data_IF_515516408766
#
_entry.id   IF_515516408766
#
_cell.length_a   1.000
_cell.length_b   1.000
_cell.length_c   1.000
_cell.angle_alpha   90.00
_cell.angle_beta   90.00
_cell.angle_gamma   90.00
#
_symmetry.space_group_name_H-M   'P 1'
#
loop_
_entity.id
_entity.type
_entity.pdbx_description
1 polymer ?
#
# COMPACT_ATOMS: atom_id res chain seq x y z
N UNK A 1 32.24 14.12 4.94
CA UNK A 1 30.43 14.04 5.54
C UNK A 1 30.02 13.40 4.34
N UNK A 2 29.58 12.50 4.46
CA UNK A 2 28.73 11.37 3.54
C UNK A 2 27.43 11.16 3.37
N UNK A 3 27.25 12.64 2.36
CA UNK A 3 25.30 12.67 2.15
C UNK A 3 24.91 11.26 2.27
N UNK A 4 23.50 10.96 3.04
CA UNK A 4 22.71 10.18 2.66
C UNK A 4 22.43 10.47 1.36
N UNK A 5 22.09 9.27 1.29
CA UNK A 5 21.77 8.70 -0.23
C UNK A 5 20.17 9.55 -0.12
N UNK A 6 20.09 10.02 -2.17
CA UNK A 6 18.84 11.11 -2.30
C UNK A 6 17.85 10.13 -1.78
N UNK A 7 16.79 10.19 -0.44
CA UNK A 7 16.02 8.99 -0.19
C UNK A 7 15.53 7.61 -0.43
N UNK A 8 16.05 6.87 0.32
CA UNK A 8 16.68 5.06 0.61
C UNK A 8 15.17 4.82 0.30
N UNK A 9 13.90 5.55 0.45
CA UNK A 9 12.72 5.24 -0.34
C UNK A 9 12.38 5.56 -1.63
N UNK A 10 11.76 4.80 -2.52
CA UNK A 10 11.49 4.95 -3.98
C UNK A 10 9.96 5.66 -3.73
N UNK A 11 9.89 7.01 -4.74
CA UNK A 11 9.12 8.14 -4.61
C UNK A 11 7.92 7.13 -5.46
N UNK A 12 7.57 5.69 -5.00
CA UNK A 12 6.53 4.70 -5.42
C UNK A 12 5.38 5.16 -4.55
N UNK A 13 4.15 5.63 -5.01
CA UNK A 13 2.84 6.26 -3.77
C UNK A 13 2.12 4.94 -3.36
N UNK A 14 1.81 5.59 -2.33
CA UNK A 14 0.65 4.53 -1.37
C UNK A 14 -0.47 4.41 -2.04
N UNK A 15 -1.05 2.93 -2.08
CA UNK A 15 -1.86 2.72 -2.19
C UNK A 15 -3.10 2.38 -0.90
N UNK A 16 -4.21 3.11 -1.26
CA UNK A 16 -5.47 3.28 -0.20
C UNK A 16 -6.43 2.15 -0.45
N UNK A 17 -6.60 0.87 0.41
CA UNK A 17 -8.49 0.43 0.00
C UNK A 17 -9.24 1.03 1.33
N UNK A 18 -9.83 1.59 0.83
CA UNK A 18 -11.04 2.21 1.50
C UNK A 18 -12.41 2.54 1.25
N UNK A 19 -13.43 2.03 1.46
CA UNK A 19 -14.56 1.98 0.42
C UNK A 19 -15.85 3.30 0.87
N UNK A 20 -15.42 3.86 2.14
CA UNK A 20 -16.17 5.27 1.68
C UNK A 20 -15.33 6.45 1.21
N UNK A 21 -16.09 7.23 0.83
CA UNK A 21 -15.68 8.15 -0.07
C UNK A 21 -15.39 9.52 0.57
N UNK A 22 -15.93 9.59 1.96
CA UNK A 22 -15.75 10.60 3.40
C UNK A 22 -13.86 10.39 3.87
N UNK A 23 -13.85 9.00 4.02
CA UNK A 23 -12.58 8.27 4.29
C UNK A 23 -11.35 8.49 3.70
N UNK A 24 -11.76 8.70 2.34
CA UNK A 24 -10.61 8.35 0.93
C UNK A 24 -10.40 9.84 0.82
N UNK A 25 -11.32 10.68 0.66
CA UNK A 25 -10.91 11.82 0.79
C UNK A 25 -10.06 12.77 1.60
N UNK A 26 -10.62 12.27 2.93
CA UNK A 26 -9.76 12.32 4.44
C UNK A 26 -8.19 12.14 4.41
N UNK A 27 -7.81 10.81 3.71
CA UNK A 27 -6.54 10.14 3.73
C UNK A 27 -5.98 11.05 2.34
N UNK A 28 -6.71 11.19 1.37
CA UNK A 28 -5.96 11.78 0.37
C UNK A 28 -5.33 13.06 0.67
N UNK A 29 -6.03 14.02 0.96
CA UNK A 29 -5.47 15.36 1.74
C UNK A 29 -4.66 15.09 2.99
N UNK A 30 -4.74 14.53 3.50
CA UNK A 30 -3.59 14.27 4.72
C UNK A 30 -1.80 13.28 3.62
N UNK A 31 -2.24 12.61 2.98
CA UNK A 31 -0.94 11.93 1.71
C UNK A 31 -0.35 13.50 1.10
N UNK A 32 -1.37 14.32 0.52
CA UNK A 32 -1.26 15.36 -0.15
C UNK A 32 -0.32 16.63 0.40
N UNK A 33 -0.72 16.82 1.70
CA UNK A 33 -0.12 17.77 2.63
C UNK A 33 1.05 17.24 3.12
N UNK A 34 1.42 15.86 3.02
CA UNK A 34 2.45 15.29 3.35
C UNK A 34 3.56 15.00 1.96
N UNK A 35 3.11 15.82 1.11
CA UNK A 35 4.01 15.45 -0.44
C UNK A 35 3.90 13.85 -0.75
N UNK A 36 3.07 13.36 -0.31
CA UNK A 36 2.70 11.99 -0.98
C UNK A 36 1.61 11.63 -1.80
N UNK A 37 2.13 11.04 -2.84
CA UNK A 37 1.35 10.81 -4.21
C UNK A 37 0.50 9.05 -3.53
N UNK A 38 -0.89 9.27 -4.08
CA UNK A 38 -1.60 7.86 -3.50
C UNK A 38 -2.76 7.91 -4.76
N UNK A 39 -3.23 6.77 -4.45
CA UNK A 39 -3.71 5.38 -5.10
C UNK A 39 -4.67 5.45 -4.17
N UNK A 40 -6.24 5.30 -4.72
CA UNK A 40 -7.50 4.62 -4.32
C UNK A 40 -7.87 3.22 -5.04
N UNK A 41 -8.02 2.25 -3.63
CA UNK A 41 -9.32 1.01 -4.23
C UNK A 41 -10.19 1.45 -3.72
N UNK A 42 -11.62 0.83 -4.02
CA UNK A 42 -12.78 1.18 -2.94
C UNK A 42 -13.63 -0.32 -2.72
N UNK A 43 -12.78 -0.99 -2.85
CA UNK A 43 -13.12 -2.49 -1.90
C UNK A 43 -11.64 -3.70 -2.03
N UNK A 44 -11.70 -4.79 -0.92
CA UNK A 44 -10.59 -5.59 -0.83
C UNK A 44 -10.55 -6.39 -2.24
N UNK A 45 -11.33 -6.20 -3.19
CA UNK A 45 -11.03 -6.64 -4.61
C UNK A 45 -10.35 -6.55 -5.43
N UNK A 46 -10.59 -4.79 -5.41
CA UNK A 46 -9.94 -3.88 -6.64
C UNK A 46 -8.35 -3.26 -5.80
N UNK A 47 -8.06 -4.06 -5.17
CA UNK A 47 -6.54 -3.76 -4.42
C UNK A 47 -5.70 -4.57 -5.15
N UNK A 48 -6.45 -6.05 -5.46
CA UNK A 48 -5.00 -6.93 -5.96
C UNK A 48 -4.48 -6.24 -7.10
N UNK A 49 -5.64 -5.71 -8.37
CA UNK A 49 -4.78 -5.31 -9.41
C UNK A 49 -3.68 -4.70 -9.39
N UNK A 50 -4.19 -3.32 -9.11
CA UNK A 50 -2.64 -2.28 -8.78
C UNK A 50 -1.82 -3.32 -7.95
N UNK A 51 -1.50 -4.02 -7.09
CA UNK A 51 -0.72 -4.34 -6.34
C UNK A 51 0.05 -5.32 -6.94
N UNK A 52 -0.49 -6.10 -7.76
CA UNK A 52 0.18 -6.66 -8.98
C UNK A 52 1.22 -6.38 -10.45
N UNK A 53 0.54 -5.21 -10.44
CA UNK A 53 0.91 -4.72 -12.12
C UNK A 53 2.29 -3.29 -10.99
N UNK A 54 1.85 -2.59 -10.37
CA UNK A 54 2.71 -1.44 -9.61
C UNK A 54 3.57 -1.75 -8.21
N UNK A 55 4.54 -1.02 -8.18
CA UNK A 55 5.23 -1.31 -7.23
C UNK A 55 4.81 -0.01 -5.70
N UNK A 56 4.06 -0.30 -4.49
CA UNK A 56 3.42 0.65 -3.99
C UNK A 56 4.84 0.59 -2.64
N UNK A 57 5.00 1.78 -1.55
CA UNK A 57 5.68 1.88 -0.95
C UNK A 57 5.09 1.40 0.55
N UNK A 58 4.37 1.58 0.71
CA UNK A 58 3.15 1.20 1.75
C UNK A 58 1.68 0.77 1.01
N UNK A 59 1.03 -0.41 1.43
CA UNK A 59 -0.50 0.09 1.61
C UNK A 59 -1.48 -0.12 2.50
N UNK A 60 -2.33 1.17 2.53
CA UNK A 60 -3.11 1.31 4.11
C UNK A 60 -4.51 0.72 3.22
N UNK A 61 -4.85 -0.37 4.25
CA UNK A 61 -6.24 -1.40 3.92
C UNK A 61 -7.17 -1.14 5.23
N UNK A 62 -8.18 -0.64 4.79
CA UNK A 62 -9.19 -0.68 5.53
C UNK A 62 -10.16 -2.12 5.63
N UNK A 63 -10.36 -2.43 7.51
CA UNK A 63 -10.76 -3.85 7.90
C UNK A 63 -12.04 -4.32 7.00
N UNK A 64 -12.52 -3.22 7.25
CA UNK A 64 -14.59 -3.71 6.91
C UNK A 64 -14.72 -2.86 5.76
N UNK A 65 -15.03 -3.83 4.33
CA UNK A 65 -15.18 -3.38 3.40
C UNK A 65 -16.38 -4.06 2.52
N UNK A 66 -17.07 -4.07 1.53
CA UNK A 66 -17.98 -4.75 0.84
C UNK A 66 -17.47 -5.36 0.37
N UNK A 67 -17.80 -7.14 -0.05
CA UNK A 67 -17.65 -7.84 -1.23
C UNK A 67 -16.49 -8.47 -0.23
N UNK A 68 -15.15 -8.12 0.21
CA UNK A 68 -13.93 -8.68 0.49
C UNK A 68 -13.25 -7.44 1.18
N UNK A 69 -13.43 -8.30 2.94
CA UNK A 69 -12.69 -7.58 3.97
C UNK A 69 -11.06 -7.14 3.39
N UNK A 70 -10.70 -5.95 4.40
CA UNK A 70 -8.98 -5.56 3.89
C UNK A 70 -8.14 -6.93 4.74
N UNK A 71 -8.86 -8.46 5.21
CA UNK A 71 -7.80 -9.15 6.16
C UNK A 71 -7.64 -10.06 5.17
N UNK A 72 -9.05 -10.32 3.99
CA UNK A 72 -9.23 -11.62 3.41
C UNK A 72 -8.72 -10.97 1.92
N UNK A 73 -8.25 -9.53 1.73
CA UNK A 73 -7.35 -8.96 0.70
C UNK A 73 -6.24 -8.93 1.06
N UNK A 74 -5.32 -8.86 2.38
CA UNK A 74 -4.61 -8.58 2.97
C UNK A 74 -3.48 -10.13 2.55
N UNK A 75 -4.40 -11.79 2.91
CA UNK A 75 -4.09 -12.68 2.59
C UNK A 75 -3.74 -12.98 1.13
N UNK A 76 -4.73 -12.61 0.23
CA UNK A 76 -4.45 -12.51 -1.05
C UNK A 76 -3.21 -12.28 -1.58
N UNK A 77 -3.44 -11.06 -1.25
CA UNK A 77 -1.76 -10.14 -1.54
C UNK A 77 -0.48 -10.77 -1.41
N UNK A 78 -0.24 -11.67 0.04
CA UNK A 78 0.48 -12.17 0.35
C UNK A 78 0.99 -13.31 -0.43
N UNK A 79 -0.14 -14.17 -0.80
CA UNK A 79 0.26 -15.31 -1.75
C UNK A 79 0.32 -14.76 -3.30
N UNK A 80 -0.05 -13.61 -3.76
CA UNK A 80 0.37 -13.57 -4.64
C UNK A 80 1.83 -13.21 -5.01
N UNK A 81 2.39 -11.97 -3.68
CA UNK A 81 3.41 -10.76 -3.58
C UNK A 81 3.90 -11.71 -2.57
N UNK A 82 4.95 -12.82 -2.72
CA UNK A 82 5.59 -13.56 -1.19
C UNK A 82 6.99 -12.48 -1.46
N UNK A 83 6.71 -12.20 -0.26
CA UNK A 83 7.84 -11.71 0.81
C UNK A 83 9.42 -12.02 0.02
N UNK A 84 10.21 -11.26 -0.07
CA UNK A 84 11.50 -11.99 -0.54
C UNK A 84 12.01 -12.44 0.95
N UNK A 85 12.55 -14.08 1.04
CA UNK A 85 12.78 -14.67 1.91
C UNK A 85 14.11 -13.53 3.31
N UNK A 86 13.70 -13.61 4.68
CA UNK A 86 15.05 -13.25 5.28
C UNK A 86 15.85 -13.19 5.21
N UNK A 87 16.76 -12.05 4.78
CA UNK A 87 18.10 -12.28 4.81
C UNK A 87 18.71 -13.45 5.96
N UNK A 88 19.34 -14.00 5.13
CA UNK A 88 19.99 -15.07 5.77
C UNK A 88 21.23 -14.31 6.78
N UNK A 89 21.41 -14.71 7.75
CA UNK A 89 22.29 -14.03 8.57
C UNK A 89 23.17 -15.05 8.87
N UNK A 90 24.14 -15.09 8.13
CA UNK A 90 25.40 -16.64 8.26
C UNK A 90 25.94 -15.95 9.84
N UNK A 91 25.95 -17.76 10.59
CA UNK A 91 26.97 -17.15 11.51
C UNK A 91 28.10 -16.63 11.87
#
# INVERSE_FOLDING_TARGET
FQSLPPNPYPSSPILVAEDNKVNQKLILTLLTKLGVAAEIANNGKEVINPVTKNSYSLILMDIEMPEMDGITATKEIRRLLPLPPPPLSLP
#
